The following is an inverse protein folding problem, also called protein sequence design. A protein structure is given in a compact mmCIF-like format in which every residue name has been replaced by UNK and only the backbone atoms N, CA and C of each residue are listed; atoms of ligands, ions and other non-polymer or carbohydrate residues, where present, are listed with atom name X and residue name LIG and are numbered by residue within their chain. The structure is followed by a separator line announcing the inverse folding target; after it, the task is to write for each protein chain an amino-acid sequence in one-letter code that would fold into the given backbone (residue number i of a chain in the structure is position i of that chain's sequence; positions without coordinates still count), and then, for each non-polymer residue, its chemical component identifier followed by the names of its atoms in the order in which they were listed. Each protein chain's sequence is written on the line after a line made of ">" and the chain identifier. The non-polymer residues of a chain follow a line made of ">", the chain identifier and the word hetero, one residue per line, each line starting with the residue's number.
data_IF_992884300961
#
_entry.id   IF_992884300961
#
_cell.length_a   1.000
_cell.length_b   1.000
_cell.length_c   1.000
_cell.angle_alpha   90.00
_cell.angle_beta   90.00
_cell.angle_gamma   90.00
#
_symmetry.space_group_name_H-M   'P 1'
#
loop_
_entity.id
_entity.type
_entity.pdbx_description
1 polymer ?
#
# COMPACT_ATOMS: atom_id res chain seq x y z
N UNK A 1 -54.28 -18.18 6.84
CA UNK A 1 -52.95 -17.26 6.61
C UNK A 1 -52.63 -17.17 6.00
N UNK A 2 -51.85 -18.24 4.81
CA UNK A 2 -50.96 -17.98 3.78
C UNK A 2 -51.47 -17.50 2.75
N UNK A 3 -52.73 -16.87 2.66
CA UNK A 3 -53.59 -16.47 1.25
C UNK A 3 -53.25 -15.48 0.69
N UNK A 4 -52.56 -14.32 2.00
CA UNK A 4 -52.48 -13.17 1.79
C UNK A 4 -51.05 -13.10 0.96
N UNK A 5 -50.11 -14.07 1.84
CA UNK A 5 -48.79 -14.19 0.77
C UNK A 5 -49.00 -14.20 -0.84
N UNK A 6 -49.79 -14.70 -1.58
CA UNK A 6 -50.24 -15.44 -2.96
C UNK A 6 -50.61 -14.05 -3.87
N UNK A 7 -50.95 -13.33 -3.12
CA UNK A 7 -51.23 -11.91 -3.56
C UNK A 7 -49.99 -11.68 -4.68
N UNK A 8 -50.18 -11.29 -5.96
CA UNK A 8 -49.20 -10.79 -7.00
C UNK A 8 -48.45 -9.95 -6.47
N UNK A 9 -48.87 -8.54 -5.75
CA UNK A 9 -48.57 -7.19 -5.23
C UNK A 9 -47.77 -7.58 -4.30
N UNK A 10 -47.91 -8.83 -3.23
CA UNK A 10 -46.74 -9.35 -2.19
C UNK A 10 -45.91 -9.63 -2.64
N UNK A 11 -46.02 -10.78 -3.80
CA UNK A 11 -45.10 -11.22 -4.12
C UNK A 11 -44.50 -10.42 -5.13
N UNK A 12 -44.43 -9.09 -6.16
CA UNK A 12 -43.80 -7.86 -6.82
C UNK A 12 -43.09 -7.30 -5.82
N UNK A 13 -44.02 -7.02 -3.90
CA UNK A 13 -42.64 -6.24 -3.53
C UNK A 13 -41.54 -6.88 -2.69
N UNK A 14 -41.57 -8.16 -2.41
CA UNK A 14 -40.74 -9.27 -2.01
C UNK A 14 -39.74 -9.78 -2.38
N UNK A 15 -40.03 -9.76 -4.12
CA UNK A 15 -38.80 -10.12 -5.46
C UNK A 15 -38.15 -8.99 -5.28
N UNK A 16 -38.60 -7.43 -5.09
CA UNK A 16 -38.08 -6.42 -5.12
C UNK A 16 -37.18 -6.20 -4.13
N UNK A 17 -37.59 -6.41 -3.09
CA UNK A 17 -36.39 -6.39 -1.39
C UNK A 17 -35.63 -7.56 -1.51
N UNK A 18 -35.83 -8.69 -1.97
CA UNK A 18 -34.67 -9.34 -2.65
C UNK A 18 -33.37 -9.25 -3.37
N UNK A 19 -34.09 -8.68 -4.82
CA UNK A 19 -33.67 -7.74 -5.67
C UNK A 19 -32.57 -6.83 -5.04
N UNK A 20 -32.96 -5.91 -4.57
CA UNK A 20 -32.50 -4.49 -3.49
C UNK A 20 -31.24 -5.24 -2.50
N UNK A 21 -31.40 -6.12 -1.29
CA UNK A 21 -30.75 -6.38 -0.73
C UNK A 21 -29.20 -7.80 -1.58
N UNK A 22 -29.85 -8.45 -2.39
CA UNK A 22 -29.02 -8.69 -3.71
C UNK A 22 -27.62 -8.00 -4.32
N UNK A 23 -28.64 -6.60 -4.65
CA UNK A 23 -27.67 -5.72 -5.20
C UNK A 23 -26.90 -5.06 -4.25
N UNK A 24 -27.31 -4.56 -2.85
CA UNK A 24 -26.61 -4.34 -1.86
C UNK A 24 -25.58 -4.94 -1.68
N UNK A 25 -25.36 -6.65 -1.65
CA UNK A 25 -24.43 -7.79 -0.84
C UNK A 25 -24.00 -8.09 -1.47
N UNK A 26 -24.58 -7.58 -3.00
CA UNK A 26 -23.27 -8.00 -4.18
C UNK A 26 -21.88 -6.58 -4.66
N UNK A 27 -22.33 -5.93 -4.11
CA UNK A 27 -21.82 -4.54 -4.08
C UNK A 27 -20.73 -4.13 -2.83
N UNK A 28 -21.28 -4.66 -1.70
CA UNK A 28 -20.89 -4.83 -0.38
C UNK A 28 -19.41 -6.32 -0.88
N UNK A 29 -20.23 -7.12 -1.37
CA UNK A 29 -18.98 -8.19 -1.60
C UNK A 29 -17.79 -7.77 -2.67
N UNK A 30 -18.21 -7.08 -3.77
CA UNK A 30 -17.59 -6.59 -4.49
C UNK A 30 -16.28 -5.67 -4.43
N UNK A 31 -16.52 -4.43 -3.22
CA UNK A 31 -15.61 -4.19 -2.62
C UNK A 31 -14.72 -4.47 -1.82
N UNK A 32 -15.00 -5.65 -0.85
CA UNK A 32 -14.39 -6.76 -0.56
C UNK A 32 -13.25 -7.64 -0.85
N UNK A 33 -13.75 -8.10 -2.77
CA UNK A 33 -12.78 -8.67 -3.50
C UNK A 33 -12.16 -7.97 -4.47
N UNK A 34 -11.92 -6.94 -4.93
CA UNK A 34 -11.13 -6.18 -5.20
C UNK A 34 -9.61 -5.75 -4.31
N UNK A 35 -8.90 -6.95 -4.30
CA UNK A 35 -7.87 -7.15 -3.99
C UNK A 35 -7.10 -6.21 -5.23
N UNK A 36 -6.26 -5.29 -5.23
CA UNK A 36 -5.25 -4.80 -6.25
C UNK A 36 -4.60 -6.23 -6.61
N UNK A 37 -5.23 -6.96 -7.35
CA UNK A 37 -4.19 -7.60 -8.05
C UNK A 37 -3.64 -6.67 -8.84
N UNK A 38 -2.53 -6.25 -8.29
CA UNK A 38 -1.56 -5.20 -8.95
C UNK A 38 -1.02 -5.73 -10.14
N UNK A 39 -1.84 -5.22 -11.55
CA UNK A 39 -0.74 -6.05 -12.69
C UNK A 39 0.15 -5.29 -12.87
N UNK A 40 1.02 -6.46 -12.93
CA UNK A 40 2.45 -6.34 -13.35
C UNK A 40 2.66 -5.12 -13.17
N UNK A 41 3.25 -4.50 -11.54
CA UNK A 41 4.03 -3.42 -11.23
C UNK A 41 5.57 -4.09 -11.41
N UNK A 42 6.06 -3.60 -13.02
CA UNK A 42 6.88 -3.39 -13.16
C UNK A 42 8.50 -2.37 -12.73
N UNK A 43 9.22 -3.06 -12.03
CA UNK A 43 9.85 -2.18 -11.29
C UNK A 43 10.96 -0.92 -12.38
N UNK A 44 10.83 0.15 -12.29
CA UNK A 44 11.31 1.40 -12.98
C UNK A 44 12.23 1.59 -12.22
N UNK A 45 13.59 0.86 -13.08
CA UNK A 45 15.07 1.10 -12.74
C UNK A 45 15.26 2.42 -13.38
N UNK A 46 15.57 2.92 -12.18
CA UNK A 46 15.60 4.87 -12.56
C UNK A 46 17.11 4.96 -13.19
N UNK A 47 17.55 6.32 -14.06
CA UNK A 47 18.66 6.34 -14.48
C UNK A 47 19.61 6.54 -13.36
N UNK A 48 20.72 6.53 -13.59
CA UNK A 48 21.66 7.07 -12.38
C UNK A 48 21.95 8.27 -12.27
N UNK A 49 21.97 8.85 -10.92
CA UNK A 49 22.03 10.42 -10.81
C UNK A 49 22.76 11.00 -9.63
N UNK A 50 22.90 12.17 -9.72
CA UNK A 50 23.97 12.18 -8.22
C UNK A 50 23.00 13.25 -7.69
N UNK A 51 21.32 13.50 -8.02
CA UNK A 51 20.52 14.43 -7.48
C UNK A 51 20.23 13.61 -6.36
N UNK A 52 20.64 13.94 -4.74
CA UNK A 52 19.94 12.74 -3.13
C UNK A 52 18.56 13.02 -3.90
N UNK A 53 18.06 14.74 -3.47
CA UNK A 53 17.05 15.17 -3.17
C UNK A 53 15.74 14.62 -4.51
N UNK A 54 16.06 14.93 -6.10
CA UNK A 54 15.10 13.93 -6.59
C UNK A 54 14.87 12.37 -5.97
N UNK A 55 15.98 11.91 -5.64
CA UNK A 55 16.04 10.25 -5.93
C UNK A 55 14.79 10.12 -4.47
N UNK A 56 15.08 10.76 -3.34
CA UNK A 56 14.27 10.82 -2.32
C UNK A 56 12.86 11.50 -2.08
N UNK A 57 12.67 12.13 -3.31
CA UNK A 57 11.28 12.53 -3.23
C UNK A 57 10.45 11.41 -3.99
N UNK A 58 11.35 10.67 -4.86
CA UNK A 58 10.69 9.66 -5.98
C UNK A 58 10.18 8.63 -4.74
N UNK A 59 11.58 8.28 -3.74
CA UNK A 59 11.17 7.39 -3.00
C UNK A 59 9.89 7.15 -1.90
N UNK A 60 9.73 8.73 -1.88
CA UNK A 60 8.97 9.40 -0.88
C UNK A 60 7.19 9.01 -1.75
N UNK A 61 7.53 9.20 -3.46
CA UNK A 61 6.05 9.24 -3.58
C UNK A 61 5.93 7.61 -3.58
N UNK A 62 6.71 6.66 -3.51
CA UNK A 62 6.78 5.64 -3.78
C UNK A 62 6.06 4.76 -2.54
N UNK A 63 6.84 5.25 -1.14
CA UNK A 63 5.89 5.14 0.36
C UNK A 63 4.66 5.89 0.43
N UNK A 64 4.87 6.81 0.17
CA UNK A 64 2.99 7.58 0.15
C UNK A 64 2.11 6.49 -0.40
N UNK A 65 1.99 6.13 -1.48
CA UNK A 65 1.81 5.02 -2.29
C UNK A 65 1.20 4.12 -1.45
N UNK A 66 2.32 2.97 -1.09
CA UNK A 66 2.85 1.87 -0.27
C UNK A 66 1.99 2.58 1.15
N UNK A 67 1.90 3.35 1.96
CA UNK A 67 1.31 3.70 2.97
C UNK A 67 -0.46 3.38 2.55
N UNK A 68 -0.19 4.31 1.61
CA UNK A 68 -2.30 4.58 1.29
C UNK A 68 -2.78 3.02 0.57
N UNK A 69 -1.78 2.04 0.28
CA UNK A 69 -2.58 0.84 -0.17
C UNK A 69 -2.83 0.54 1.25
N UNK A 70 -1.52 -0.19 2.00
CA UNK A 70 -1.35 -0.77 2.98
C UNK A 70 -2.88 -0.46 4.03
N UNK A 71 -3.06 0.89 4.41
CA UNK A 71 -4.39 1.16 5.22
C UNK A 71 -5.58 0.79 4.49
N UNK A 72 -5.38 0.51 3.24
CA UNK A 72 -6.62 0.42 2.32
C UNK A 72 -6.96 -1.19 1.83
N UNK A 73 -5.95 -2.10 2.00
CA UNK A 73 -6.29 -3.41 1.80
C UNK A 73 -5.25 -4.84 2.93
N UNK A 74 -4.51 -3.99 4.03
CA UNK A 74 -4.03 -4.32 5.16
C UNK A 74 -3.02 -5.38 4.84
N UNK A 75 -2.57 -6.33 6.02
CA UNK A 75 -1.64 -7.05 5.81
C UNK A 75 -1.63 -8.33 4.30
N UNK A 76 -3.22 -8.88 3.32
CA UNK A 76 -2.92 -9.42 2.02
C UNK A 76 -2.25 -8.46 1.38
N UNK A 77 -2.76 -7.00 1.20
CA UNK A 77 -1.11 -6.38 0.35
C UNK A 77 -0.08 -6.23 0.99
N UNK A 78 0.25 -6.62 2.40
CA UNK A 78 1.38 -6.42 2.47
C UNK A 78 2.07 -7.88 2.31
N UNK A 79 1.63 -8.52 2.19
CA UNK A 79 2.38 -9.99 1.91
C UNK A 79 2.42 -9.84 0.03
N UNK A 80 1.70 -9.78 -0.72
CA UNK A 80 1.71 -9.62 -2.18
C UNK A 80 2.25 -8.54 -2.73
N UNK A 81 2.92 -7.19 -2.01
CA UNK A 81 3.35 -6.25 -2.41
C UNK A 81 4.45 -5.36 -2.55
N UNK A 82 4.54 -5.76 -0.68
CA UNK A 82 6.12 -5.54 -0.04
C UNK A 82 7.27 -5.84 -0.72
N UNK A 83 7.15 -7.21 -1.43
CA UNK A 83 8.68 -7.98 -2.78
C UNK A 83 8.93 -6.53 -3.73
N UNK A 84 7.53 -6.09 -4.10
CA UNK A 84 7.85 -5.25 -5.34
C UNK A 84 8.44 -4.37 -4.99
N UNK A 85 7.92 -3.51 -3.86
CA UNK A 85 7.52 -2.00 -2.99
C UNK A 85 9.73 -2.26 -3.02
N UNK A 86 9.92 -2.97 -2.21
CA UNK A 86 11.12 -3.41 -2.22
C UNK A 86 12.16 -3.38 -3.09
N UNK A 87 11.80 -4.09 -4.10
CA UNK A 87 12.89 -4.12 -5.35
C UNK A 87 12.80 -2.33 -6.29
N UNK A 88 11.43 -1.72 -5.43
CA UNK A 88 11.24 -0.32 -6.09
C UNK A 88 12.57 0.28 -5.61
N UNK A 89 12.61 0.66 -4.29
CA UNK A 89 13.12 1.34 -3.15
C UNK A 89 14.60 0.91 -3.21
N UNK A 90 14.78 -0.32 -4.05
CA UNK A 90 16.29 -0.67 -3.64
C UNK A 90 16.94 0.30 -5.40
N UNK A 91 16.12 0.04 -6.56
CA UNK A 91 16.34 0.29 -7.68
C UNK A 91 16.30 1.92 -7.54
N UNK A 92 16.16 2.86 -6.59
CA UNK A 92 16.18 3.89 -6.12
C UNK A 92 16.92 4.19 -5.69
N UNK A 93 17.29 4.01 -4.53
CA UNK A 93 18.62 4.13 -3.64
C UNK A 93 19.71 3.49 -4.48
N UNK A 94 19.88 2.20 -5.17
CA UNK A 94 20.93 2.20 -6.35
C UNK A 94 20.94 3.44 -7.30
N UNK A 95 20.32 3.94 -7.77
CA UNK A 95 20.43 4.69 -8.69
C UNK A 95 20.95 6.47 -8.33
N UNK A 96 21.15 6.61 -6.78
CA UNK A 96 22.14 7.28 -6.16
C UNK A 96 23.86 7.01 -6.45
N UNK A 97 23.95 7.82 -7.06
CA UNK A 97 25.70 8.20 -7.15
C UNK A 97 25.67 8.62 -6.10
N UNK A 98 27.03 7.87 -4.98
CA UNK A 98 27.58 8.11 -3.66
C UNK A 98 28.40 9.33 -4.08
N UNK A 99 27.97 10.56 -2.94
CA UNK A 99 28.95 11.65 -3.20
C UNK A 99 28.79 12.04 -1.26
N UNK A 100 29.74 12.75 -1.03
CA UNK A 100 30.06 13.74 0.06
C UNK A 100 28.59 14.55 0.50
N UNK A 101 28.24 14.68 -0.24
CA UNK A 101 26.75 15.99 -0.10
C UNK A 101 25.63 14.71 -0.13
N UNK A 102 25.26 13.54 -0.63
CA UNK A 102 24.22 12.88 -0.72
C UNK A 102 24.32 11.49 0.26
N UNK A 103 25.86 11.56 0.92
CA UNK A 103 25.52 10.09 1.58
C UNK A 103 24.68 9.71 3.17
N UNK A 104 24.27 10.87 3.26
CA UNK A 104 23.14 11.12 4.59
C UNK A 104 21.91 10.73 3.95
N UNK A 105 21.65 10.96 2.48
CA UNK A 105 20.38 10.80 1.77
C UNK A 105 20.30 9.01 1.74
N UNK A 106 21.36 8.62 0.72
CA UNK A 106 21.66 7.52 0.87
C UNK A 106 21.45 6.35 1.91
N UNK A 107 21.99 6.64 3.07
CA UNK A 107 21.93 6.21 4.17
C UNK A 107 20.68 5.74 4.75
N UNK A 108 19.58 6.95 4.49
CA UNK A 108 18.11 6.78 5.17
C UNK A 108 17.24 5.76 3.69
N UNK A 109 17.58 6.05 2.31
CA UNK A 109 17.23 5.50 1.71
C UNK A 109 17.40 3.62 2.03
N UNK A 110 18.60 3.27 2.33
CA UNK A 110 19.03 2.03 2.87
C UNK A 110 18.35 1.74 3.73
N UNK A 111 18.45 2.36 4.76
CA UNK A 111 18.05 2.02 6.18
C UNK A 111 16.37 1.52 6.35
N UNK A 112 15.64 2.65 5.50
CA UNK A 112 14.03 1.85 5.11
C UNK A 112 14.41 1.04 4.48
N UNK A 113 15.10 0.74 3.10
CA UNK A 113 14.87 -0.59 2.61
C UNK A 113 14.94 -1.90 3.60
N UNK A 114 16.11 -1.64 4.50
CA UNK A 114 16.66 -2.86 5.55
C UNK A 114 15.54 -2.94 6.36
N UNK A 115 15.01 -2.31 7.10
CA UNK A 115 13.49 -2.19 7.80
C UNK A 115 12.82 -3.07 7.35
N UNK A 116 12.11 -2.25 6.14
CA UNK A 116 10.89 -3.15 5.97
C UNK A 116 11.43 -4.69 5.01
N UNK A 117 12.54 -4.92 4.75
CA UNK A 117 13.15 -6.48 4.22
C UNK A 117 12.81 -7.14 5.55
N UNK A 118 13.29 -6.45 6.85
CA UNK A 118 13.07 -6.97 8.17
C UNK A 118 11.55 -7.51 8.40
N UNK A 119 10.71 -6.35 7.86
CA UNK A 119 9.26 -6.72 8.41
C UNK A 119 8.81 -8.01 7.66
N UNK A 120 9.17 -8.14 6.22
CA UNK A 120 9.09 -8.86 5.13
C UNK A 120 9.43 -10.16 5.29
N UNK A 121 10.77 -10.44 6.18
CA UNK A 121 10.97 -12.01 6.42
C UNK A 121 10.65 -12.21 8.05
N UNK A 122 9.98 -11.53 8.98
CA UNK A 122 9.41 -11.74 10.23
C UNK A 122 8.66 -13.00 10.09
N UNK A 123 8.71 -13.96 10.61
CA UNK A 123 7.56 -14.85 10.46
C UNK A 123 6.76 -14.68 12.00
N UNK A 124 4.92 -14.15 11.79
CA UNK A 124 4.13 -13.61 12.55
C UNK A 124 2.91 -13.88 12.87
N UNK A 125 2.52 -14.74 14.42
CA UNK A 125 1.59 -14.88 14.73
C UNK A 125 0.35 -13.94 14.77
N UNK A 126 0.27 -13.08 14.65
CA UNK A 126 -0.29 -11.52 15.15
C UNK A 126 -0.27 -10.61 13.82
N UNK A 127 -0.94 -11.01 12.49
CA UNK A 127 -0.57 -10.19 11.73
C UNK A 127 -0.90 -8.84 11.63
N UNK A 128 -2.05 -8.44 12.55
CA UNK A 128 -2.49 -6.86 12.93
C UNK A 128 -1.50 -6.28 13.34
N UNK A 129 -0.83 -6.67 14.39
CA UNK A 129 0.05 -6.31 14.85
C UNK A 129 1.43 -5.72 14.10
N UNK A 130 2.00 -6.77 13.06
CA UNK A 130 2.71 -6.22 12.22
C UNK A 130 2.12 -5.27 11.51
N UNK A 131 0.86 -5.08 10.87
CA UNK A 131 0.17 -4.19 9.93
C UNK A 131 0.66 -2.78 10.56
N UNK A 132 0.23 -2.53 11.94
CA UNK A 132 0.67 -1.38 12.91
C UNK A 132 1.82 -1.09 12.92
N UNK A 133 3.36 -1.88 12.92
CA UNK A 133 4.54 -1.45 12.68
C UNK A 133 4.69 -1.33 12.04
N UNK A 134 4.65 -1.73 10.76
CA UNK A 134 5.00 -1.63 9.48
C UNK A 134 4.59 -0.09 9.42
N UNK A 135 2.96 0.36 9.25
CA UNK A 135 2.95 1.27 9.26
C UNK A 135 3.30 2.49 9.97
N UNK A 136 3.11 2.50 10.97
CA UNK A 136 4.23 3.21 12.03
C UNK A 136 5.77 3.55 11.67
N UNK A 137 6.82 2.46 11.23
CA UNK A 137 7.76 2.67 10.32
C UNK A 137 7.60 4.00 9.56
N UNK A 138 6.93 2.93 8.32
CA UNK A 138 6.73 3.86 7.09
C UNK A 138 6.05 5.58 7.05
N UNK A 139 5.27 5.57 8.39
CA UNK A 139 4.81 6.96 8.45
C UNK A 139 5.51 8.00 9.33
N UNK A 140 6.80 7.44 10.35
CA UNK A 140 7.81 8.02 10.35
C UNK A 140 8.83 8.62 9.03
N UNK A 141 9.20 7.56 8.52
CA UNK A 141 10.08 7.47 7.55
C UNK A 141 9.57 8.97 6.57
N UNK A 142 8.05 8.67 6.22
CA UNK A 142 7.58 9.80 5.46
C UNK A 142 7.73 11.00 5.89
N UNK A 143 7.39 11.51 7.71
CA UNK A 143 7.49 13.10 7.88
C UNK A 143 9.19 12.90 8.38
N UNK A 144 10.51 12.19 8.56
CA UNK A 144 11.29 12.75 8.22
C UNK A 144 12.03 13.04 7.02
N UNK A 145 11.51 12.47 6.11
CA UNK A 145 12.23 12.55 4.55
C UNK A 145 10.95 14.20 4.35
N UNK A 146 9.87 13.67 4.07
CA UNK A 146 9.40 15.50 4.05
C UNK A 146 10.02 16.69 4.68
N UNK A 147 10.61 16.27 5.51
CA UNK A 147 11.77 17.36 6.59
C UNK A 147 12.74 18.15 5.93
N UNK A 148 13.72 17.09 5.74
CA UNK A 148 14.62 16.87 5.06
C UNK A 148 14.81 17.77 3.25
N UNK A 149 13.50 17.02 2.54
CA UNK A 149 12.79 17.83 2.05
C UNK A 149 12.84 19.49 2.02
N UNK A 150 12.21 19.51 3.25
CA UNK A 150 11.79 20.72 3.13
C UNK A 150 12.77 21.71 3.55
N UNK A 151 13.67 21.31 4.28
CA UNK A 151 15.42 21.93 5.04
C UNK A 151 16.26 22.10 3.81
N UNK A 152 16.29 21.15 3.04
CA UNK A 152 16.89 21.69 1.64
C UNK A 152 16.47 22.71 0.33
N UNK A 153 15.52 23.05 0.75
CA UNK A 153 14.85 24.16 -0.53
C UNK A 153 14.74 24.88 0.14
#
# INVERSE_FOLDING_TARGET
>A
MLENLLRPEVLLSNVIVCLITFLITRWALKRKLASPRTKEAVVQIPKQTDDGLTVLEHSLDTLQSYKKNLNSYGYVYFQETTPIVLEQLKAEASSLIVSEANQSIEEQLYKNYDALLDFQQREVSDTKKLELEVLNHVNKTIITWRNLLKESR
#
